data_IF_830749380958
#
_entry.id   IF_830749380958
#
_cell.length_a   1.000
_cell.length_b   1.000
_cell.length_c   1.000
_cell.angle_alpha   90.00
_cell.angle_beta   90.00
_cell.angle_gamma   90.00
#
_symmetry.space_group_name_H-M   'P 1'
#
loop_
_entity.id
_entity.type
_entity.pdbx_description
1 polymer ?
#
# COMPACT_ATOMS: atom_id res chain seq x y z
N UNK A 1 1.70 -18.34 -16.47
CA UNK A 1 1.87 -17.31 -15.51
C UNK A 1 2.84 -17.93 -14.09
N UNK A 2 3.87 -16.98 -14.29
CA UNK A 2 4.82 -17.18 -13.34
C UNK A 2 4.47 -17.36 -11.88
N UNK A 3 5.25 -17.86 -11.18
CA UNK A 3 5.00 -18.23 -9.56
C UNK A 3 5.28 -16.37 -9.04
N UNK A 4 6.51 -15.85 -9.15
CA UNK A 4 6.81 -14.52 -8.80
C UNK A 4 5.39 -13.29 -9.15
N UNK A 5 5.19 -14.05 -10.06
CA UNK A 5 4.20 -12.45 -10.63
C UNK A 5 2.76 -12.99 -9.78
N UNK A 6 2.50 -14.33 -9.35
CA UNK A 6 1.28 -14.58 -8.70
C UNK A 6 1.40 -14.61 -6.99
N UNK A 7 2.73 -14.51 -6.76
CA UNK A 7 3.12 -14.02 -5.69
C UNK A 7 3.37 -12.48 -5.10
N UNK A 8 3.50 -11.94 -6.31
CA UNK A 8 3.84 -10.62 -6.40
C UNK A 8 2.03 -10.12 -6.22
N UNK A 9 1.37 -10.50 -7.23
CA UNK A 9 -0.17 -9.90 -7.18
C UNK A 9 -1.00 -10.36 -5.51
N UNK A 10 -0.66 -11.53 -4.81
CA UNK A 10 -0.72 -11.69 -3.77
C UNK A 10 -0.27 -10.81 -2.39
N UNK A 11 0.77 -10.65 -2.56
CA UNK A 11 1.40 -9.51 -1.26
C UNK A 11 0.93 -8.24 -1.81
N UNK A 12 0.01 -7.71 -3.18
CA UNK A 12 -0.57 -6.21 -3.08
C UNK A 12 -2.01 -6.54 -2.68
N UNK A 13 -2.53 -7.26 -3.05
CA UNK A 13 -3.87 -8.03 -2.07
C UNK A 13 -3.46 -7.99 -0.30
N UNK A 14 -2.88 -8.60 0.09
CA UNK A 14 -2.33 -8.54 1.19
C UNK A 14 -2.24 -7.02 1.99
N UNK A 15 -1.69 -6.08 1.16
CA UNK A 15 -1.16 -4.56 1.22
C UNK A 15 -2.28 -4.04 1.32
N UNK A 16 -3.38 -4.63 0.62
CA UNK A 16 -4.49 -3.42 0.11
C UNK A 16 -5.91 -3.67 1.82
N UNK A 17 -5.62 -5.19 1.91
CA UNK A 17 -6.24 -5.68 2.74
C UNK A 17 -6.00 -5.29 4.29
N UNK A 18 -4.46 -4.84 4.64
CA UNK A 18 -3.74 -4.00 5.52
C UNK A 18 -4.52 -2.42 5.72
N UNK A 19 -4.07 -1.84 4.76
CA UNK A 19 -4.69 -0.78 4.56
C UNK A 19 -6.08 -0.53 4.40
N UNK A 20 -7.47 -1.30 4.30
CA UNK A 20 -8.13 -1.07 4.56
C UNK A 20 -8.69 -1.19 5.84
N UNK A 21 -7.55 -2.91 6.51
CA UNK A 21 -7.90 -2.69 8.00
C UNK A 21 -7.96 -1.52 8.78
N UNK A 22 -6.24 -1.03 8.63
CA UNK A 22 -6.50 0.62 9.53
C UNK A 22 -7.41 1.56 9.41
N UNK A 23 -8.15 1.34 8.35
CA UNK A 23 -9.20 2.63 8.07
C UNK A 23 -10.21 2.06 8.70
N UNK A 24 -10.87 1.00 8.92
CA UNK A 24 -11.61 0.55 9.79
C UNK A 24 -11.31 0.80 10.67
N UNK A 25 -10.43 0.53 11.43
CA UNK A 25 -9.98 0.65 12.81
C UNK A 25 -10.09 1.92 13.54
N UNK A 26 -9.47 2.24 12.67
CA UNK A 26 -9.41 4.23 12.70
C UNK A 26 -10.58 4.91 12.81
N UNK A 27 -11.37 4.70 12.30
CA UNK A 27 -12.90 4.76 12.08
C UNK A 27 -13.40 4.43 13.29
N UNK A 28 -13.58 3.28 13.93
CA UNK A 28 -13.92 2.83 14.90
C UNK A 28 -13.35 3.07 16.01
N UNK A 29 -12.10 3.17 16.25
CA UNK A 29 -11.36 3.64 17.21
C UNK A 29 -11.90 5.37 17.44
N UNK A 30 -12.31 5.84 16.67
CA UNK A 30 -12.63 7.57 17.03
C UNK A 30 -11.38 8.05 16.67
N UNK A 31 -10.36 8.09 16.00
CA UNK A 31 -9.46 8.93 15.64
C UNK A 31 -9.50 9.74 14.91
N UNK A 32 -10.57 9.67 13.88
CA UNK A 32 -10.85 10.34 12.97
C UNK A 32 -11.92 11.37 13.85
N UNK A 33 -12.38 11.51 15.09
CA UNK A 33 -13.49 12.42 15.41
C UNK A 33 -12.14 13.48 16.48
N UNK A 34 -11.52 12.85 17.04
CA UNK A 34 -10.31 13.20 18.08
C UNK A 34 -9.27 14.36 17.47
N UNK A 35 -9.56 14.76 16.25
CA UNK A 35 -8.33 15.92 16.54
C UNK A 35 -7.51 15.71 15.33
N UNK A 36 -6.43 14.16 15.48
CA UNK A 36 -5.54 14.65 14.29
C UNK A 36 -5.57 14.41 13.33
N UNK A 37 -7.17 14.34 12.49
CA UNK A 37 -7.48 14.73 11.08
C UNK A 37 -8.60 14.69 10.87
N UNK A 38 -8.68 16.37 10.88
CA UNK A 38 -9.86 16.80 10.77
C UNK A 38 -10.51 16.56 9.63
N UNK A 39 -11.57 15.55 9.44
CA UNK A 39 -12.07 14.82 8.40
C UNK A 39 -12.95 16.05 7.34
N UNK A 40 -13.58 17.13 8.54
CA UNK A 40 -14.37 18.04 7.63
C UNK A 40 -13.89 19.32 7.09
N UNK A 41 -12.16 19.28 7.64
CA UNK A 41 -10.94 20.03 6.83
C UNK A 41 -11.01 19.75 5.18
N UNK A 42 -11.14 18.43 5.03
CA UNK A 42 -10.81 17.84 3.65
C UNK A 42 -11.86 18.06 2.32
N UNK A 43 -11.05 19.33 1.30
CA UNK A 43 -11.86 19.31 0.10
C UNK A 43 -11.99 18.29 -0.24
N UNK A 44 -13.07 18.42 -1.69
CA UNK A 44 -13.33 17.47 -2.68
C UNK A 44 -12.07 17.02 -3.32
N UNK A 45 -11.02 18.33 -3.59
CA UNK A 45 -10.06 17.52 -4.42
C UNK A 45 -8.93 16.97 -3.52
N UNK A 46 -9.15 16.79 -1.77
CA UNK A 46 -8.38 15.73 -1.30
C UNK A 46 -8.97 14.72 -1.11
N UNK A 47 -9.93 14.60 -1.18
CA UNK A 47 -10.74 13.40 -1.34
C UNK A 47 -10.85 12.57 -2.88
N UNK A 48 -10.57 13.16 -3.86
CA UNK A 48 -10.02 12.59 -5.19
C UNK A 48 -8.66 12.24 -4.46
N UNK A 49 -7.89 12.97 -4.48
CA UNK A 49 -6.17 12.62 -4.43
C UNK A 49 -6.10 11.25 -3.35
N UNK A 50 -6.69 11.28 -2.59
CA UNK A 50 -6.80 10.23 -1.07
C UNK A 50 -7.38 8.87 -2.00
N UNK A 51 -8.45 8.94 -2.90
CA UNK A 51 -9.22 7.63 -3.99
C UNK A 51 -7.79 7.38 -4.50
N UNK A 52 -7.26 8.09 -5.62
CA UNK A 52 -6.62 7.81 -6.53
C UNK A 52 -4.93 6.71 -5.90
N UNK A 53 -4.75 7.65 -4.78
CA UNK A 53 -3.29 7.17 -3.79
C UNK A 53 -3.62 5.53 -3.89
N UNK A 54 -5.25 5.42 -2.68
CA UNK A 54 -5.58 4.15 -2.62
C UNK A 54 -5.99 3.25 -3.76
N UNK A 55 -6.34 3.39 -4.91
CA UNK A 55 -6.27 2.83 -5.98
C UNK A 55 -5.20 2.18 -7.03
N UNK A 56 -3.92 2.95 -6.41
CA UNK A 56 -3.16 2.26 -7.31
C UNK A 56 -2.47 0.77 -6.86
N UNK A 57 -2.33 0.83 -5.27
CA UNK A 57 -2.34 -1.21 -4.96
C UNK A 57 -3.50 -1.98 -6.01
N UNK A 58 -4.90 -1.43 -6.21
CA UNK A 58 -5.64 -2.43 -6.73
C UNK A 58 -5.48 -2.41 -8.19
N UNK A 59 -4.64 -1.24 -8.95
CA UNK A 59 -4.80 -1.38 -9.98
C UNK A 59 -3.47 -2.41 -10.18
N UNK A 60 -2.02 -2.15 -9.59
CA UNK A 60 -0.82 -3.02 -9.25
C UNK A 60 -1.03 -4.50 -9.35
N UNK A 61 -2.71 -5.11 -8.36
CA UNK A 61 -2.97 -6.21 -8.51
C UNK A 61 -3.03 -6.39 -10.23
N UNK A 62 -4.20 -6.13 -10.94
CA UNK A 62 -3.95 -6.21 -12.41
C UNK A 62 -2.61 -6.28 -13.50
N UNK A 63 -1.89 -5.11 -12.96
CA UNK A 63 -1.05 -5.02 -13.85
C UNK A 63 -0.04 -5.89 -13.62
N UNK A 64 0.19 -6.31 -12.32
CA UNK A 64 0.84 -7.52 -11.95
C UNK A 64 0.53 -8.88 -12.70
N UNK A 65 -0.52 -9.21 -12.72
CA UNK A 65 -0.81 -10.54 -13.78
C UNK A 65 -1.01 -10.42 -14.97
N UNK A 66 -0.82 -8.79 -15.88
CA UNK A 66 -1.43 -8.78 -16.69
C UNK A 66 0.42 -8.53 -17.57
N UNK A 67 0.97 -7.45 -17.26
CA UNK A 67 2.11 -7.31 -17.99
C UNK A 67 3.51 -8.25 -18.27
N UNK A 68 4.17 -7.63 -18.89
CA UNK A 68 5.52 -8.56 -19.90
C UNK A 68 6.23 -8.47 -18.17
N UNK A 69 6.90 -9.38 -18.05
CA UNK A 69 8.12 -9.57 -17.21
C UNK A 69 9.21 -8.28 -17.08
N UNK A 70 9.55 -7.72 -18.06
CA UNK A 70 10.65 -6.95 -17.70
C UNK A 70 10.01 -5.63 -17.07
N UNK A 71 9.16 -5.52 -17.67
CA UNK A 71 8.16 -4.13 -17.03
C UNK A 71 7.24 -3.92 -15.64
N UNK A 72 6.91 -5.29 -15.79
CA UNK A 72 6.29 -5.57 -14.81
C UNK A 72 7.18 -6.00 -13.57
N UNK A 73 8.30 -6.30 -13.48
CA UNK A 73 9.45 -6.23 -12.80
C UNK A 73 9.93 -4.79 -12.01
N UNK A 74 10.03 -3.88 -12.99
CA UNK A 74 10.46 -2.33 -12.44
C UNK A 74 9.16 -1.88 -11.81
N UNK A 75 8.10 -2.23 -12.39
CA UNK A 75 6.86 -1.23 -12.19
C UNK A 75 6.76 -1.53 -10.63
N UNK A 76 6.88 -2.84 -10.32
CA UNK A 76 6.57 -3.41 -8.93
C UNK A 76 7.45 -2.77 -7.87
N UNK A 77 8.76 -2.62 -8.11
CA UNK A 77 9.79 -1.99 -7.49
C UNK A 77 9.88 -0.71 -7.19
N UNK A 78 9.09 0.28 -8.24
CA UNK A 78 8.97 1.69 -8.26
C UNK A 78 8.02 1.97 -7.11
N UNK A 79 6.89 1.24 -7.61
CA UNK A 79 5.64 1.51 -6.93
C UNK A 79 5.54 1.36 -5.37
N UNK A 80 6.48 -0.32 -5.24
CA UNK A 80 6.52 -0.47 -3.84
C UNK A 80 6.91 0.52 -3.20
N UNK A 81 8.84 1.21 -3.66
CA UNK A 81 9.43 1.89 -2.58
C UNK A 81 8.61 2.96 -3.20
N UNK A 82 7.53 3.50 -3.81
CA UNK A 82 7.02 4.89 -3.43
C UNK A 82 6.11 4.73 -2.39
N UNK A 83 5.51 3.23 -1.75
CA UNK A 83 4.86 3.22 -1.02
C UNK A 83 5.28 3.07 0.00
N UNK A 84 6.59 2.68 0.46
CA UNK A 84 7.68 2.71 1.53
C UNK A 84 7.66 3.91 2.20
N UNK A 85 8.07 4.79 1.33
CA UNK A 85 8.61 5.79 1.94
C UNK A 85 7.49 6.39 2.04
N UNK A 86 6.63 6.34 1.42
CA UNK A 86 5.29 7.35 1.90
C UNK A 86 4.69 6.92 3.02
N UNK A 87 4.94 5.80 3.27
CA UNK A 87 4.02 5.35 4.69
C UNK A 87 5.66 5.43 6.12
N UNK A 88 6.41 5.04 5.69
CA UNK A 88 7.55 5.47 6.66
C UNK A 88 7.61 7.03 6.91
N UNK A 89 6.81 7.93 5.98
CA UNK A 89 7.20 9.12 6.23
C UNK A 89 5.88 9.03 7.08
N UNK A 90 5.08 8.83 7.10
CA UNK A 90 3.51 8.67 8.18
C UNK A 90 3.94 8.26 9.45
N UNK A 91 4.58 7.40 9.09
CA UNK A 91 4.48 6.49 10.50
C UNK A 91 4.52 7.23 11.78
N UNK A 92 5.01 8.39 12.16
CA UNK A 92 5.47 9.01 13.37
C UNK A 92 4.04 9.72 13.41
N UNK A 93 3.18 10.43 12.71
CA UNK A 93 1.96 11.01 12.54
C UNK A 93 0.56 10.11 13.56
N UNK A 94 0.95 8.90 13.18
CA UNK A 94 0.22 7.75 13.37
C UNK A 94 -0.21 7.91 15.25
N UNK A 95 -1.05 7.86 16.02
CA UNK A 95 -1.33 8.21 17.28
C UNK A 95 -1.69 6.87 18.38
N UNK A 96 -1.82 5.98 17.25
CA UNK A 96 -2.59 4.37 18.08
C UNK A 96 -1.57 3.70 17.48
N UNK A 97 -1.02 2.75 18.70
CA UNK A 97 -0.63 1.84 18.62
C UNK A 97 -0.65 0.63 17.23
N UNK A 98 -1.76 0.19 17.27
CA UNK A 98 -2.31 -0.38 15.94
C UNK A 98 -2.04 0.08 14.77
N UNK A 99 -2.04 1.86 14.51
CA UNK A 99 -1.89 2.49 13.40
C UNK A 99 -0.92 2.10 12.62
N UNK A 100 0.27 2.19 14.03
CA UNK A 100 1.72 2.24 13.62
C UNK A 100 1.87 0.34 13.48
N UNK A 101 1.43 -0.44 14.36
CA UNK A 101 1.38 -1.81 13.72
C UNK A 101 1.50 -2.36 12.54
N UNK A 102 0.19 -1.78 12.02
CA UNK A 102 -0.47 -1.86 10.46
C UNK A 102 0.58 -1.45 9.89
N UNK A 103 1.27 -0.22 9.87
CA UNK A 103 2.12 0.41 9.04
C UNK A 103 3.44 -0.42 8.65
N UNK A 104 3.88 -0.41 9.91
CA UNK A 104 5.05 -1.85 10.13
C UNK A 104 4.85 -3.36 9.08
N UNK A 105 4.02 -3.31 9.22
CA UNK A 105 2.97 -4.92 8.33
C UNK A 105 2.99 -4.50 7.32
N UNK A 106 3.03 -3.18 6.55
CA UNK A 106 2.66 -2.75 5.11
C UNK A 106 4.23 -2.64 5.02
N UNK A 107 4.99 -2.23 5.09
CA UNK A 107 6.53 -1.81 5.51
C UNK A 107 6.93 -3.22 4.85
N UNK A 108 7.04 -3.91 5.92
CA UNK A 108 7.55 -5.25 5.59
C UNK A 108 6.97 -5.96 4.51
N UNK A 109 5.75 -5.58 3.93
CA UNK A 109 5.23 -6.26 2.62
C UNK A 109 5.75 -5.30 1.08
N UNK A 110 6.39 -4.27 1.74
CA UNK A 110 6.73 -3.41 0.46
C UNK A 110 7.94 -3.95 0.38
N UNK A 111 8.94 -4.73 1.46
CA UNK A 111 10.06 -4.82 1.13
C UNK A 111 10.08 -6.24 0.98
N UNK A 112 8.91 -7.09 0.90
CA UNK A 112 8.88 -8.45 0.64
C UNK A 112 8.35 -8.00 -1.53
N UNK A 113 8.00 -7.40 -1.60
CA UNK A 113 7.71 -7.36 -2.98
C UNK A 113 8.87 -6.77 -3.34
N UNK A 114 9.56 -5.58 -3.09
CA UNK A 114 10.97 -5.50 -3.39
C UNK A 114 11.90 -6.30 -3.78
N UNK A 115 11.88 -7.34 -2.89
CA UNK A 115 12.83 -8.73 -3.02
C UNK A 115 12.62 -9.03 -4.23
N UNK A 116 11.20 -9.56 -3.67
CA UNK A 116 10.37 -10.90 -4.76
C UNK A 116 10.89 -10.06 -6.04
N UNK A 117 10.46 -8.97 -6.60
CA UNK A 117 10.11 -8.35 -7.95
C UNK A 117 12.11 -8.33 -8.36
N UNK A 118 12.77 -8.00 -7.20
CA UNK A 118 14.31 -8.18 -7.89
C UNK A 118 14.74 -9.33 -8.39
N UNK A 119 14.78 -10.00 -7.40
CA UNK A 119 15.41 -11.55 -7.96
C UNK A 119 14.20 -12.27 -8.97
N UNK A 120 13.33 -11.98 -9.27
CA UNK A 120 12.64 -12.41 -10.42
C UNK A 120 13.13 -12.27 -12.06
N UNK A 121 13.77 -13.59 -12.16
CA UNK A 121 14.20 -14.17 -13.13
C UNK A 121 13.15 -14.17 -14.64
N UNK A 122 13.64 -13.92 -15.95
CA UNK A 122 12.69 -14.54 -16.52
C UNK A 122 12.99 -15.43 -16.58
N UNK A 123 11.57 -16.78 -17.56
CA UNK A 123 11.70 -18.27 -17.36
C UNK A 123 11.96 -18.33 -19.22
#
# INVERSE_FOLDING_TARGET
>A
MGEAQVQLAFIWVALMLVYLLGDVLRIFSGDYLRGDTDINAFTQPMWLGISVLMVLPIIMILMTLMLPQPLNRWINIIVAAFFFLFNLVGLPTYVGLYDKFLIVIGLVFNVITVWLAWHWTPV
#
